data_IF_595024763909
#
_entry.id   IF_595024763909
#
_cell.length_a   1.000
_cell.length_b   1.000
_cell.length_c   1.000
_cell.angle_alpha   90.00
_cell.angle_beta   90.00
_cell.angle_gamma   90.00
#
_symmetry.space_group_name_H-M   'P 1'
#
loop_
_entity.id
_entity.type
_entity.pdbx_description
1 polymer ?
#
# COMPACT_ATOMS: atom_id res chain seq x y z
N UNK A 1 -3.01 -2.65 -35.05
CA UNK A 1 -3.26 -2.11 -34.42
C UNK A 1 -2.47 -1.51 -33.27
N UNK A 2 -1.94 -0.26 -32.71
CA UNK A 2 -1.00 -0.31 -32.09
C UNK A 2 -2.27 0.16 -30.69
N UNK A 3 -2.11 -0.84 -29.70
CA UNK A 3 -3.21 -0.89 -28.82
C UNK A 3 -2.10 -0.06 -27.24
N UNK A 4 -2.86 0.72 -27.57
CA UNK A 4 -2.41 1.79 -26.40
C UNK A 4 -1.88 1.80 -24.95
N UNK A 5 -0.20 1.44 -24.65
CA UNK A 5 -0.49 0.98 -23.31
C UNK A 5 -0.99 1.57 -22.05
N UNK A 6 -1.48 2.31 -22.36
CA UNK A 6 -2.60 2.75 -20.73
C UNK A 6 -4.06 2.64 -21.33
N UNK A 7 -4.38 1.85 -22.14
CA UNK A 7 -5.53 1.31 -22.11
C UNK A 7 -6.27 0.19 -21.21
N UNK A 8 -5.13 -0.41 -20.73
CA UNK A 8 -5.08 -1.67 -19.36
C UNK A 8 -5.73 -0.78 -18.57
N UNK A 9 -5.84 0.47 -18.23
CA UNK A 9 -6.43 1.54 -17.48
C UNK A 9 -7.64 1.50 -17.05
N UNK A 10 -8.27 1.57 -18.10
CA UNK A 10 -9.88 1.91 -18.70
C UNK A 10 -10.51 0.82 -17.70
N UNK A 11 -11.27 2.11 -16.84
CA UNK A 11 -12.41 1.80 -16.33
C UNK A 11 -13.47 1.04 -17.22
N UNK A 12 -13.92 -0.32 -17.49
CA UNK A 12 -14.65 -0.56 -17.68
C UNK A 12 -15.90 -0.90 -16.34
N UNK A 13 -17.22 -0.49 -16.90
CA UNK A 13 -18.30 -0.77 -15.92
C UNK A 13 -18.74 -2.27 -16.29
N UNK A 14 -18.92 -2.86 -15.63
CA UNK A 14 -19.07 -4.63 -15.63
C UNK A 14 -20.58 -4.65 -15.60
N UNK A 15 -21.29 -3.72 -14.64
CA UNK A 15 -22.77 -3.72 -14.20
C UNK A 15 -23.25 -2.64 -13.63
N UNK A 16 -24.62 -2.01 -14.35
CA UNK A 16 -24.80 -0.60 -14.05
C UNK A 16 -25.88 -0.44 -13.20
N UNK A 17 -25.49 -0.30 -12.08
CA UNK A 17 -26.92 -0.18 -10.92
C UNK A 17 -27.31 1.27 -10.85
N UNK A 18 -28.65 0.94 -10.62
CA UNK A 18 -29.67 2.56 -10.87
C UNK A 18 -29.15 3.61 -9.68
N UNK A 19 -29.10 4.78 -10.13
CA UNK A 19 -27.79 5.82 -9.91
C UNK A 19 -28.87 6.55 -8.19
N UNK A 20 -28.23 6.11 -7.56
CA UNK A 20 -28.96 6.56 -6.10
C UNK A 20 -28.21 8.10 -5.84
N UNK A 21 -28.89 8.82 -5.88
CA UNK A 21 -28.68 10.12 -5.44
C UNK A 21 -27.85 11.21 -6.74
N UNK A 22 -27.86 10.46 -7.81
CA UNK A 22 -27.42 11.31 -8.98
C UNK A 22 -25.63 11.37 -8.78
N UNK A 23 -24.75 10.32 -8.29
CA UNK A 23 -23.97 8.94 -8.45
C UNK A 23 -24.02 8.17 -9.31
N UNK A 24 -23.26 8.21 -10.38
CA UNK A 24 -23.62 6.42 -11.08
C UNK A 24 -22.88 5.22 -9.92
N UNK A 25 -23.58 4.46 -9.63
CA UNK A 25 -22.94 3.76 -8.19
C UNK A 25 -22.68 2.31 -9.58
N UNK A 26 -21.85 2.47 -10.87
CA UNK A 26 -21.49 1.25 -11.53
C UNK A 26 -20.34 0.32 -10.80
N UNK A 27 -20.68 -0.74 -10.92
CA UNK A 27 -19.69 -1.79 -10.49
C UNK A 27 -19.02 -1.76 -12.00
N UNK A 28 -17.58 -1.52 -11.82
CA UNK A 28 -16.47 -1.55 -12.45
C UNK A 28 -15.33 -2.47 -12.72
N UNK A 29 -14.02 -2.72 -13.75
CA UNK A 29 -13.65 -4.02 -13.10
C UNK A 29 -12.88 -3.65 -11.42
N UNK A 30 -12.50 -2.14 -11.69
CA UNK A 30 -12.00 -1.58 -10.37
C UNK A 30 -12.45 -2.02 -8.95
N UNK A 31 -13.88 -1.65 -8.87
CA UNK A 31 -14.71 -2.78 -7.46
C UNK A 31 -14.44 -4.00 -7.93
N UNK A 32 -14.39 -4.58 -8.91
CA UNK A 32 -14.43 -6.11 -8.89
C UNK A 32 -13.16 -6.55 -8.19
N UNK A 33 -12.17 -6.05 -8.79
CA UNK A 33 -10.76 -6.34 -8.36
C UNK A 33 -10.43 -6.13 -6.75
N UNK A 34 -11.41 -5.14 -6.11
CA UNK A 34 -11.45 -4.35 -4.62
C UNK A 34 -11.72 -5.48 -3.86
N UNK A 35 -12.99 -5.77 -4.58
CA UNK A 35 -13.60 -7.56 -3.48
C UNK A 35 -12.85 -8.70 -3.71
N UNK A 36 -12.19 -8.87 -4.80
CA UNK A 36 -11.18 -10.35 -5.02
C UNK A 36 -10.64 -10.12 -4.39
N UNK A 37 -9.81 -9.23 -3.74
CA UNK A 37 -8.35 -8.60 -2.65
C UNK A 37 -9.05 -8.85 -1.71
N UNK A 38 -10.36 -8.23 -0.90
CA UNK A 38 -10.81 -8.71 -0.04
C UNK A 38 -10.90 -9.85 0.53
N UNK A 39 -11.57 -10.71 -0.54
CA UNK A 39 -12.30 -12.08 -0.67
C UNK A 39 -10.42 -13.05 -0.07
N UNK A 40 -9.81 -12.53 -0.93
CA UNK A 40 -8.50 -13.59 -0.86
C UNK A 40 -7.94 -12.66 0.47
N UNK A 41 -7.44 -11.94 0.83
CA UNK A 41 -7.09 -11.46 2.12
C UNK A 41 -7.91 -12.43 3.15
N UNK A 42 -9.45 -12.24 3.09
CA UNK A 42 -10.02 -13.33 4.65
C UNK A 42 -9.91 -14.36 4.18
N UNK A 43 -9.91 -14.98 2.99
CA UNK A 43 -9.89 -16.38 2.67
C UNK A 43 -8.08 -17.24 3.20
N UNK A 44 -7.46 -15.74 3.22
CA UNK A 44 -6.03 -16.09 3.13
C UNK A 44 -5.69 -16.98 4.41
N UNK A 45 -6.68 -15.63 5.69
CA UNK A 45 -6.33 -15.64 6.81
C UNK A 45 -7.03 -16.50 7.72
N UNK A 46 -8.24 -16.94 7.30
CA UNK A 46 -9.31 -17.93 7.46
C UNK A 46 -8.90 -19.34 7.61
N UNK A 47 -7.97 -19.32 6.03
CA UNK A 47 -7.59 -21.06 6.19
C UNK A 47 -6.10 -20.91 6.65
N UNK A 48 -5.60 -20.13 6.75
CA UNK A 48 -4.08 -20.17 7.71
C UNK A 48 -4.27 -20.20 9.18
N UNK A 49 -5.54 -19.67 9.76
CA UNK A 49 -5.90 -19.56 11.00
C UNK A 49 -7.02 -20.75 11.57
N UNK A 50 -7.47 -21.78 10.68
CA UNK A 50 -8.36 -22.64 10.81
C UNK A 50 -8.18 -23.45 11.40
N UNK A 51 -6.61 -23.70 11.75
CA UNK A 51 -6.19 -25.18 12.26
C UNK A 51 -5.41 -24.54 12.94
N UNK A 52 -5.34 -24.55 14.72
CA UNK A 52 -4.34 -24.51 15.78
C UNK A 52 -3.68 -25.75 15.78
N UNK A 53 -2.86 -26.58 15.03
CA UNK A 53 -2.22 -28.01 14.74
C UNK A 53 -0.50 -27.36 15.46
N UNK A 54 -0.55 -28.22 16.12
CA UNK A 54 1.32 -28.15 16.76
C UNK A 54 1.87 -28.02 15.92
N UNK A 55 1.47 -29.24 14.48
CA UNK A 55 2.32 -28.85 13.37
C UNK A 55 1.51 -28.18 12.59
N UNK A 56 2.91 -27.06 12.09
CA UNK A 56 2.26 -25.89 11.44
C UNK A 56 1.36 -26.50 9.78
N UNK A 57 0.60 -25.53 9.03
CA UNK A 57 0.45 -25.95 7.96
C UNK A 57 1.60 -24.97 7.26
N UNK A 58 1.92 -25.49 5.97
CA UNK A 58 2.58 -24.41 5.18
C UNK A 58 2.01 -22.78 4.64
N UNK A 59 0.96 -22.61 4.72
CA UNK A 59 -0.13 -21.36 4.91
C UNK A 59 -0.04 -20.77 6.33
N UNK A 60 -0.43 -21.52 7.33
CA UNK A 60 -0.11 -20.98 8.75
C UNK A 60 1.11 -20.43 9.11
N UNK A 61 2.55 -20.88 8.30
CA UNK A 61 3.54 -20.60 8.64
C UNK A 61 4.07 -19.48 7.96
N UNK A 62 3.47 -19.03 6.48
CA UNK A 62 3.66 -18.05 6.08
C UNK A 62 3.06 -17.19 7.24
N UNK A 63 1.64 -17.12 7.36
CA UNK A 63 1.31 -15.79 8.44
C UNK A 63 1.90 -15.76 9.52
N UNK A 64 2.73 -16.50 10.01
CA UNK A 64 2.88 -16.64 11.63
C UNK A 64 5.09 -15.58 11.16
N UNK A 65 5.27 -16.00 9.63
CA UNK A 65 6.61 -15.30 9.72
C UNK A 65 6.11 -13.73 9.30
N UNK A 66 4.82 -13.65 8.68
CA UNK A 66 4.12 -12.26 8.61
C UNK A 66 4.27 -11.66 9.88
N UNK A 67 3.41 -12.35 10.77
CA UNK A 67 2.96 -11.66 11.95
C UNK A 67 4.75 -11.32 13.06
N UNK A 68 5.07 -12.30 12.77
CA UNK A 68 6.50 -12.16 13.69
C UNK A 68 7.51 -10.93 13.01
N UNK A 69 7.28 -11.33 11.72
CA UNK A 69 8.03 -9.35 11.04
C UNK A 69 7.23 -8.11 11.64
N UNK A 70 5.97 -8.38 11.56
CA UNK A 70 5.23 -6.97 12.09
C UNK A 70 5.52 -6.97 13.47
N UNK A 71 5.49 -7.37 14.10
CA UNK A 71 5.95 -7.66 16.08
C UNK A 71 7.54 -6.93 15.82
N UNK A 72 8.39 -7.57 15.42
CA UNK A 72 9.60 -7.30 15.83
C UNK A 72 10.19 -5.51 15.03
N UNK A 73 9.17 -5.27 13.46
CA UNK A 73 9.31 -4.31 13.06
C UNK A 73 8.54 -3.03 13.92
N UNK A 74 7.43 -3.42 14.73
CA UNK A 74 7.16 -2.73 15.42
C UNK A 74 7.57 -2.69 16.47
N UNK A 75 8.44 -3.36 17.54
CA UNK A 75 8.92 -3.60 18.75
C UNK A 75 10.62 -2.74 18.90
N UNK A 76 10.98 -2.87 17.27
CA UNK A 76 12.31 -2.04 16.68
C UNK A 76 12.00 -0.51 16.83
N UNK A 77 10.91 -0.39 16.44
CA UNK A 77 10.65 0.97 16.38
C UNK A 77 9.68 2.16 16.87
N UNK A 78 8.75 1.00 17.69
CA UNK A 78 7.97 1.69 19.02
C UNK A 78 8.54 1.35 20.01
N UNK A 79 8.81 0.20 20.07
CA UNK A 79 9.45 -0.58 21.71
C UNK A 79 7.30 -1.29 22.24
N UNK A 80 8.02 -2.06 23.41
CA UNK A 80 6.79 -2.61 23.99
C UNK A 80 5.20 -1.93 24.08
N UNK A 81 5.58 -0.59 24.13
CA UNK A 81 4.10 -0.08 24.19
C UNK A 81 3.59 0.00 23.17
N UNK A 82 4.08 0.06 21.58
CA UNK A 82 3.31 -0.47 20.44
C UNK A 82 2.71 -1.89 19.62
N UNK A 83 3.23 -2.94 20.85
CA UNK A 83 2.13 -4.51 20.88
C UNK A 83 1.22 -4.04 20.58
N UNK A 84 0.36 -3.36 21.36
CA UNK A 84 -0.98 -3.06 21.32
C UNK A 84 -1.80 -2.62 20.20
N UNK A 85 -1.03 -2.15 19.29
CA UNK A 85 -1.32 -2.00 17.83
C UNK A 85 -0.86 -2.82 16.92
N UNK A 86 -0.23 -3.83 16.74
CA UNK A 86 -0.04 -5.19 16.32
C UNK A 86 -1.41 -5.42 15.06
N UNK A 87 -2.68 -5.53 15.74
CA UNK A 87 -3.54 -5.89 14.82
C UNK A 87 -3.94 -4.77 13.71
N UNK A 88 -3.92 -3.57 13.80
CA UNK A 88 -4.15 -2.50 12.86
C UNK A 88 -2.68 -2.59 12.10
N UNK A 89 -1.33 -2.62 12.20
CA UNK A 89 -0.63 -2.86 11.42
C UNK A 89 -0.49 -3.86 10.63
N UNK A 90 -0.65 -4.69 10.92
CA UNK A 90 -0.55 -6.31 10.40
C UNK A 90 -1.55 -6.38 9.32
N UNK A 91 -3.19 -5.99 9.98
CA UNK A 91 -4.04 -5.48 8.93
C UNK A 91 -3.90 -4.70 7.56
N UNK A 92 -3.26 -3.40 7.85
CA UNK A 92 -3.13 -2.72 6.96
C UNK A 92 -1.67 -3.24 5.95
N UNK A 93 -0.36 -4.13 6.44
CA UNK A 93 0.44 -4.39 5.74
C UNK A 93 0.22 -5.96 4.77
N UNK A 94 -0.67 -6.90 5.44
CA UNK A 94 -1.34 -7.65 4.88
C UNK A 94 -2.54 -7.17 3.72
N UNK A 95 -3.22 -6.13 3.69
CA UNK A 95 -3.73 -5.62 3.16
C UNK A 95 -3.67 -4.86 1.85
N UNK A 96 -2.04 -3.52 2.05
CA UNK A 96 -1.55 -3.46 0.84
C UNK A 96 -0.90 -3.81 0.13
N UNK A 97 -0.05 -5.45 0.73
CA UNK A 97 0.84 -6.52 0.12
C UNK A 97 0.13 -7.04 -1.25
N UNK A 98 -1.08 -7.62 -0.40
CA UNK A 98 -1.84 -8.32 -1.46
C UNK A 98 -2.49 -7.42 -2.35
N UNK A 99 -2.99 -6.00 -2.47
CA UNK A 99 -3.55 -5.51 -3.18
C UNK A 99 -2.09 -5.34 -4.51
N UNK A 100 -1.16 -4.63 -4.09
CA UNK A 100 0.06 -4.65 -4.40
C UNK A 100 0.79 -5.79 -5.85
N UNK A 101 0.59 -7.36 -5.20
CA UNK A 101 0.95 -8.31 -5.28
C UNK A 101 -0.11 -8.99 -6.34
N UNK A 102 -1.49 -8.92 -6.20
CA UNK A 102 -2.55 -8.63 -7.10
C UNK A 102 -2.42 -7.86 -8.26
N UNK A 103 -2.15 -6.56 -8.33
CA UNK A 103 -1.51 -5.35 -9.57
C UNK A 103 -0.70 -5.98 -10.48
N UNK A 104 0.13 -6.93 -9.81
CA UNK A 104 1.37 -7.43 -10.63
C UNK A 104 0.85 -8.76 -11.63
N UNK A 105 -0.27 -9.41 -11.35
CA UNK A 105 -0.71 -10.58 -11.82
C UNK A 105 -1.24 -10.38 -13.46
N UNK A 106 -0.54 -10.51 -14.73
CA UNK A 106 -0.93 -10.12 -16.30
C UNK A 106 -2.15 -10.40 -16.11
N UNK A 107 -2.85 -11.19 -15.63
CA UNK A 107 -4.70 -10.89 -16.04
C UNK A 107 -5.46 -10.01 -15.03
N UNK A 108 -4.78 -9.60 -13.78
CA UNK A 108 -5.09 -8.62 -12.88
C UNK A 108 -5.29 -6.94 -13.83
N UNK A 109 -6.14 -6.08 -13.26
CA UNK A 109 -6.79 -5.23 -13.22
C UNK A 109 -6.14 -4.49 -12.31
N UNK A 110 -4.46 -3.47 -12.29
CA UNK A 110 -3.81 -2.91 -11.33
C UNK A 110 -5.10 -1.93 -10.93
N UNK A 111 -5.61 -1.58 -9.65
CA UNK A 111 -6.55 -1.42 -9.30
C UNK A 111 -5.59 0.08 -8.36
N UNK A 112 -4.48 -0.19 -8.07
CA UNK A 112 -3.17 0.68 -7.27
C UNK A 112 -2.71 1.54 -8.30
N UNK A 113 -2.87 1.52 -9.60
CA UNK A 113 -2.45 2.19 -10.43
C UNK A 113 -3.63 3.62 -10.60
N UNK A 114 -4.73 3.36 -10.41
CA UNK A 114 -5.57 4.70 -10.15
C UNK A 114 -5.23 5.49 -8.83
N UNK A 115 -5.01 6.71 -8.45
CA UNK A 115 -4.02 7.54 -7.59
C UNK A 115 -5.43 8.03 -6.68
N UNK A 116 -6.23 7.76 -7.18
CA UNK A 116 -7.54 8.14 -6.31
C UNK A 116 -7.91 7.27 -5.29
N UNK A 117 -7.61 6.02 -6.15
CA UNK A 117 -8.02 4.32 -4.81
C UNK A 117 -6.95 4.57 -4.34
N UNK A 118 -5.13 4.63 -4.33
CA UNK A 118 -4.08 4.46 -3.96
C UNK A 118 -4.38 5.84 -2.53
N UNK A 119 -4.43 7.13 -3.17
CA UNK A 119 -5.09 8.13 -2.00
C UNK A 119 -5.89 7.82 -1.26
N UNK A 120 -7.44 7.43 -1.29
CA UNK A 120 -7.95 6.85 -0.48
C UNK A 120 -7.77 5.96 0.34
N UNK A 121 -6.98 5.21 -0.18
CA UNK A 121 -6.56 4.13 1.16
C UNK A 121 -5.34 4.39 2.14
N UNK A 122 -4.28 5.64 1.37
CA UNK A 122 -3.45 6.39 2.43
C UNK A 122 -4.34 7.37 3.08
N UNK A 123 -5.23 7.86 3.07
CA UNK A 123 -6.24 8.54 3.72
C UNK A 123 -6.51 7.60 5.15
N UNK A 124 -7.35 6.60 4.38
CA UNK A 124 -7.36 5.71 5.70
C UNK A 124 -6.56 5.42 6.64
N UNK A 125 -6.08 4.85 6.56
CA UNK A 125 -4.73 5.09 7.27
C UNK A 125 -4.42 6.08 8.22
N UNK A 126 -3.87 7.25 7.53
CA UNK A 126 -3.50 8.52 7.72
C UNK A 126 -4.09 8.63 9.10
N UNK A 127 -5.72 8.80 9.00
CA UNK A 127 -6.59 8.96 9.31
C UNK A 127 -6.75 8.36 10.79
N UNK A 128 -6.85 6.98 10.44
CA UNK A 128 -6.54 5.83 11.31
C UNK A 128 -5.69 6.16 12.75
N UNK A 129 -4.48 6.50 12.24
CA UNK A 129 -2.89 6.85 13.01
C UNK A 129 -3.11 7.89 13.76
N UNK A 130 -3.75 9.34 12.99
CA UNK A 130 -3.89 10.47 13.67
C UNK A 130 -4.92 10.09 14.63
N UNK A 131 -6.07 9.60 14.28
CA UNK A 131 -7.17 9.54 15.66
C UNK A 131 -6.35 8.34 16.17
N UNK A 132 -5.53 7.33 16.52
CA UNK A 132 -5.07 6.98 18.12
C UNK A 132 -3.90 8.18 18.45
N UNK A 133 -3.31 8.27 17.63
CA UNK A 133 -2.37 9.62 18.25
C UNK A 133 -3.30 10.53 19.28
N UNK A 134 -3.70 10.86 18.72
CA UNK A 134 -5.24 12.03 19.13
C UNK A 134 -5.72 11.55 20.67
N UNK A 135 -6.10 10.16 20.64
CA UNK A 135 -6.34 9.21 21.52
C UNK A 135 -5.80 8.83 22.92
N UNK A 136 -4.21 8.80 22.59
CA UNK A 136 -3.18 8.44 23.69
C UNK A 136 -3.19 9.79 24.01
N UNK A 137 -2.06 10.60 23.04
CA UNK A 137 -1.82 12.12 23.64
C UNK A 137 -2.72 13.60 23.89
N UNK A 138 -3.53 13.04 23.22
CA UNK A 138 -4.37 14.51 23.39
C UNK A 138 -4.18 15.79 22.98
N UNK A 139 -4.34 16.40 23.59
CA UNK A 139 -3.47 17.82 23.19
C UNK A 139 -2.50 18.09 22.98
N UNK A 140 -1.45 17.33 24.06
CA UNK A 140 -0.01 16.54 23.59
C UNK A 140 0.60 16.32 22.56
N UNK A 141 -0.38 16.03 21.39
CA UNK A 141 -0.15 15.40 20.07
C UNK A 141 0.35 16.53 19.05
N UNK A 142 -0.18 17.96 19.58
CA UNK A 142 0.19 19.34 19.07
C UNK A 142 1.70 19.72 19.19
N UNK A 143 2.30 19.07 20.19
CA UNK A 143 3.49 19.16 21.00
C UNK A 143 4.47 18.21 19.70
N UNK A 144 4.37 17.28 19.02
CA UNK A 144 4.83 17.07 17.79
C UNK A 144 5.36 17.61 16.26
N UNK A 145 4.40 18.75 16.83
CA UNK A 145 4.83 19.72 15.50
C UNK A 145 5.62 21.07 16.39
N UNK A 146 6.16 20.85 17.11
CA UNK A 146 7.24 21.36 17.82
C UNK A 146 8.36 20.87 18.35
N UNK A 147 9.78 20.56 17.58
CA UNK A 147 10.97 19.97 18.15
C UNK A 147 10.86 20.79 19.70
N UNK A 148 11.70 19.99 20.50
CA UNK A 148 12.07 20.46 21.98
C UNK A 148 13.31 20.85 21.39
N UNK A 149 13.41 22.49 21.56
CA UNK A 149 14.80 23.11 21.98
C UNK A 149 14.75 24.22 20.80
N UNK A 150 13.40 24.43 19.90
CA UNK A 150 13.33 25.55 19.03
C UNK A 150 13.20 27.21 19.75
N UNK A 151 13.60 28.01 19.48
CA UNK A 151 13.42 29.16 20.08
C UNK A 151 12.19 29.40 19.38
N UNK A 152 11.60 30.42 20.73
CA UNK A 152 9.76 31.01 20.75
C UNK A 152 10.00 31.89 19.74
N UNK A 153 11.12 32.32 18.73
CA UNK A 153 10.59 33.13 17.85
C UNK A 153 10.31 32.68 16.68
N UNK A 154 11.03 31.28 16.51
CA UNK A 154 10.84 30.26 15.13
C UNK A 154 9.74 29.11 15.40
N UNK A 155 9.35 29.07 16.18
CA UNK A 155 8.17 28.10 17.33
C UNK A 155 7.08 28.27 15.72
N UNK A 156 6.31 29.33 15.91
CA UNK A 156 5.31 29.52 14.38
C UNK A 156 5.40 28.78 13.61
N UNK A 157 6.73 29.37 12.77
CA UNK A 157 7.13 29.47 11.53
C UNK A 157 7.34 27.62 11.42
N UNK A 158 7.77 27.00 12.49
CA UNK A 158 8.12 25.37 12.55
C UNK A 158 6.82 24.30 12.55
N UNK A 159 5.71 24.93 13.11
CA UNK A 159 4.73 24.41 13.17
C UNK A 159 4.15 24.40 11.82
N UNK A 160 3.69 25.14 11.40
CA UNK A 160 3.27 25.43 10.27
C UNK A 160 4.06 24.60 9.04
N UNK A 161 5.29 24.54 9.18
CA UNK A 161 6.08 24.13 8.33
C UNK A 161 5.86 21.97 8.57
N UNK A 162 6.05 21.57 9.61
CA UNK A 162 5.52 20.47 10.27
C UNK A 162 4.02 19.71 10.45
N UNK A 163 3.51 20.78 10.31
CA UNK A 163 1.61 20.62 9.65
C UNK A 163 1.59 20.59 8.09
N UNK A 164 2.21 21.02 7.43
CA UNK A 164 2.37 20.87 5.73
C UNK A 164 2.97 19.23 5.98
N UNK A 165 4.20 19.55 6.09
CA UNK A 165 5.02 18.04 5.91
C UNK A 165 4.33 16.55 6.78
N UNK A 166 3.58 16.90 7.44
CA UNK A 166 2.64 15.84 8.23
C UNK A 166 1.28 15.56 7.09
N UNK A 167 0.73 16.26 6.67
CA UNK A 167 -0.28 16.69 5.49
C UNK A 167 0.07 15.97 4.11
N UNK A 168 1.32 16.56 3.86
CA UNK A 168 1.72 15.64 2.82
C UNK A 168 2.77 14.55 2.59
N UNK A 169 2.67 13.69 3.76
CA UNK A 169 3.03 12.46 4.18
C UNK A 169 2.12 11.57 3.39
N UNK A 170 0.99 11.09 3.59
CA UNK A 170 -0.09 10.03 2.85
C UNK A 170 0.08 10.24 1.14
N UNK A 171 -0.21 11.79 0.97
CA UNK A 171 -0.02 12.47 -0.24
C UNK A 171 1.10 11.92 -1.09
N UNK A 172 2.58 12.02 -0.58
CA UNK A 172 3.61 11.28 -1.01
C UNK A 172 3.82 10.02 -1.40
N UNK A 173 3.19 8.99 -0.08
CA UNK A 173 3.46 8.19 -0.18
C UNK A 173 2.82 6.95 -1.16
N UNK A 174 0.78 7.21 -1.11
CA UNK A 174 0.35 7.75 -2.31
C UNK A 174 0.45 7.66 -3.86
N UNK A 175 1.26 8.69 -3.85
CA UNK A 175 1.72 9.05 -5.17
C UNK A 175 2.74 7.77 -5.69
N UNK A 176 3.81 7.61 -4.31
CA UNK A 176 5.10 6.73 -4.95
C UNK A 176 3.98 4.94 -5.50
N UNK A 177 3.47 4.75 -4.55
CA UNK A 177 2.30 3.46 -4.96
C UNK A 177 2.43 3.78 -6.08
N UNK A 178 1.29 4.88 -6.69
CA UNK A 178 0.42 4.73 -7.59
C UNK A 178 1.73 4.53 -9.01
N UNK A 179 2.44 5.50 -8.89
CA UNK A 179 3.79 5.37 -9.66
C UNK A 179 4.38 4.67 -10.00
N UNK A 180 4.95 3.65 -8.86
CA UNK A 180 5.25 2.28 -9.27
C UNK A 180 4.65 1.38 -10.27
N UNK A 181 3.54 1.46 -9.88
CA UNK A 181 2.44 0.33 -10.24
C UNK A 181 2.34 0.83 -11.96
N UNK A 182 2.23 2.38 -12.12
CA UNK A 182 1.55 2.39 -13.37
C UNK A 182 3.50 2.66 -14.32
N UNK A 183 4.16 3.02 -14.07
CA UNK A 183 5.84 2.84 -14.48
C UNK A 183 5.91 1.39 -14.98
N UNK A 184 6.00 0.68 -13.96
CA UNK A 184 6.23 -0.69 -14.27
C UNK A 184 5.61 -1.52 -15.33
N UNK A 185 4.03 -1.37 -14.89
CA UNK A 185 3.19 -2.00 -16.06
C UNK A 185 3.19 -1.74 -17.14
N UNK A 186 3.80 0.26 -17.60
CA UNK A 186 3.73 0.90 -18.63
C UNK A 186 5.28 0.38 -19.77
N UNK A 187 6.24 0.06 -18.79
CA UNK A 187 7.62 -0.22 -18.96
C UNK A 187 7.18 -1.64 -19.59
N UNK A 188 7.29 -2.33 -19.23
CA UNK A 188 6.56 -3.87 -19.50
C UNK A 188 6.25 -3.73 -21.04
N UNK A 189 4.68 -3.04 -20.98
CA UNK A 189 4.02 -3.25 -22.35
C UNK A 189 4.43 -1.94 -23.64
N UNK A 190 4.94 -1.12 -23.43
CA UNK A 190 5.85 -0.89 -24.36
C UNK A 190 6.83 -1.24 -24.60
N UNK A 191 8.04 -2.25 -24.03
CA UNK A 191 8.96 -3.28 -24.26
C UNK A 191 7.89 -4.69 -25.02
N UNK A 192 7.33 -5.02 -24.61
CA UNK A 192 6.42 -6.04 -25.17
C UNK A 192 5.77 -6.30 -26.73
N UNK A 193 5.08 -4.48 -26.50
CA UNK A 193 4.88 -4.06 -28.16
C UNK A 193 5.93 -4.25 -29.42
N UNK A 194 7.48 -3.96 -28.54
CA UNK A 194 8.96 -4.11 -29.60
C UNK A 194 9.09 -5.17 -29.76
N UNK A 195 8.69 -5.99 -28.38
CA UNK A 195 9.16 -7.72 -29.06
C UNK A 195 8.56 -8.41 -29.99
N UNK A 196 6.71 -7.93 -30.20
CA UNK A 196 6.18 -8.55 -31.05
C UNK A 196 6.66 -7.92 -32.97
N UNK A 197 6.62 -6.70 -32.46
CA UNK A 197 7.50 -6.34 -33.55
C UNK A 197 8.63 -6.94 -34.19
N UNK A 198 9.49 -7.18 -33.68
CA UNK A 198 11.32 -7.36 -34.15
C UNK A 198 11.11 -8.70 -34.43
N UNK A 199 12.16 -9.19 -35.35
CA UNK A 199 12.52 -10.16 -36.14
C UNK A 199 12.73 -11.34 -35.03
N UNK A 200 12.06 -12.51 -35.35
CA UNK A 200 12.52 -13.83 -33.97
C UNK A 200 13.94 -13.77 -33.65
N UNK A 201 15.28 -13.48 -34.49
CA UNK A 201 16.85 -13.52 -34.00
C UNK A 201 16.94 -12.70 -33.13
N UNK A 202 15.97 -11.83 -32.89
CA UNK A 202 16.65 -10.56 -31.77
C UNK A 202 15.92 -10.58 -30.22
N UNK A 203 14.48 -11.28 -30.75
CA UNK A 203 13.67 -11.28 -29.62
C UNK A 203 14.05 -12.19 -28.27
N UNK A 204 15.10 -12.85 -28.32
CA UNK A 204 15.59 -13.08 -26.95
C UNK A 204 15.77 -12.30 -25.73
N UNK A 205 16.57 -11.60 -26.24
CA UNK A 205 17.12 -10.32 -25.38
C UNK A 205 15.95 -9.60 -24.71
N UNK A 206 15.00 -8.93 -25.85
CA UNK A 206 13.75 -7.91 -24.47
C UNK A 206 13.15 -8.95 -24.01
N UNK A 207 12.84 -10.29 -24.07
CA UNK A 207 12.39 -11.19 -23.25
C UNK A 207 12.77 -11.44 -21.75
N UNK A 208 13.83 -11.58 -21.86
CA UNK A 208 15.13 -12.02 -20.63
C UNK A 208 14.76 -10.38 -19.71
N UNK A 209 15.06 -9.13 -20.52
CA UNK A 209 14.85 -8.18 -20.00
C UNK A 209 13.14 -7.80 -19.25
N UNK A 210 12.25 -7.95 -19.90
CA UNK A 210 10.84 -8.02 -19.34
C UNK A 210 10.88 -9.17 -17.82
N UNK A 211 11.22 -10.64 -18.13
CA UNK A 211 11.49 -11.24 -17.01
C UNK A 211 12.04 -10.49 -15.50
N UNK A 212 13.63 -10.33 -15.97
CA UNK A 212 14.08 -9.28 -14.89
C UNK A 212 13.36 -8.22 -13.99
N UNK A 213 12.24 -7.52 -15.32
CA UNK A 213 11.50 -6.21 -15.04
C UNK A 213 10.15 -6.42 -13.95
N UNK A 214 9.76 -7.69 -14.28
CA UNK A 214 8.74 -8.23 -13.36
C UNK A 214 8.85 -8.71 -12.03
N UNK A 215 10.25 -9.11 -12.26
CA UNK A 215 11.33 -9.82 -10.63
C UNK A 215 11.21 -8.60 -10.44
N UNK A 216 11.65 -7.11 -10.08
CA UNK A 216 11.73 -5.95 -10.03
C UNK A 216 10.68 -5.41 -9.25
N UNK A 217 9.67 -5.47 -10.21
CA UNK A 217 8.29 -4.82 -9.52
C UNK A 217 7.65 -5.99 -8.57
N UNK A 218 7.68 -6.84 -8.50
CA UNK A 218 7.66 -8.21 -7.36
C UNK A 218 8.24 -7.50 -6.40
N UNK A 219 9.84 -7.10 -6.69
CA UNK A 219 10.62 -6.14 -5.00
C UNK A 219 9.77 -5.15 -4.77
N UNK A 220 9.67 -4.05 -5.52
CA UNK A 220 8.94 -3.32 -5.23
C UNK A 220 7.90 -2.82 -4.87
N UNK A 221 7.06 -3.63 -5.12
CA UNK A 221 5.74 -4.04 -4.39
C UNK A 221 5.45 -4.42 -3.02
N UNK A 222 6.70 -5.12 -2.79
CA UNK A 222 7.04 -6.10 -1.28
C UNK A 222 7.56 -4.84 -0.45
N UNK A 223 8.60 -3.87 -1.04
CA UNK A 223 9.34 -2.70 -0.40
C UNK A 223 8.07 -1.91 0.23
N UNK A 224 7.23 -1.58 -1.18
CA UNK A 224 6.81 -0.77 -1.04
C UNK A 224 5.31 -0.36 0.11
N UNK A 225 5.24 -2.10 0.19
CA UNK A 225 4.32 -2.57 1.72
C UNK A 225 5.18 -2.25 3.62
N UNK A 226 6.15 -2.39 3.17
CA UNK A 226 7.36 -2.47 4.10
C UNK A 226 7.74 -1.03 4.71
N UNK A 227 7.89 -0.08 3.69
CA UNK A 227 8.09 1.19 3.92
C UNK A 227 6.94 1.89 4.37
N UNK A 228 5.53 1.73 4.07
CA UNK A 228 4.35 2.31 4.66
C UNK A 228 4.20 1.69 6.08
N UNK A 229 4.82 0.09 6.36
CA UNK A 229 4.73 -0.11 8.13
C UNK A 229 5.49 0.19 8.86
N UNK A 230 6.89 0.50 8.71
CA UNK A 230 7.74 1.47 8.96
C UNK A 230 7.29 2.95 9.34
N UNK A 231 6.53 3.68 8.57
CA UNK A 231 6.41 4.93 8.35
C UNK A 231 5.48 4.89 9.69
N UNK A 232 3.97 3.81 9.36
CA UNK A 232 3.07 3.91 10.67
C UNK A 232 3.93 3.76 12.03
N UNK A 233 5.04 2.91 12.05
CA UNK A 233 5.24 2.33 13.41
C UNK A 233 6.38 3.63 13.53
N UNK A 234 7.21 4.43 13.04
CA UNK A 234 7.60 5.51 13.12
C UNK A 234 6.85 6.91 14.28
N UNK A 235 5.15 7.14 13.70
CA UNK A 235 4.34 7.81 13.94
C UNK A 235 3.60 7.24 14.88
N UNK A 236 3.23 6.01 15.05
CA UNK A 236 2.96 5.38 16.28
C UNK A 236 3.81 5.72 17.27
N UNK A 237 5.37 5.36 17.04
CA UNK A 237 6.46 5.88 18.12
C UNK A 237 6.51 7.45 18.41
N UNK A 238 6.39 8.39 17.72
CA UNK A 238 6.07 9.87 18.09
C UNK A 238 5.06 10.05 18.75
N UNK A 239 3.74 9.62 18.76
CA UNK A 239 2.32 9.45 18.98
C UNK A 239 2.32 8.87 20.51
N UNK A 240 3.40 7.99 20.33
CA UNK A 240 3.54 6.81 22.28
C UNK A 240 4.13 7.62 23.00
N UNK A 241 5.48 7.65 22.77
CA UNK A 241 6.85 7.89 23.19
C UNK A 241 7.57 9.46 22.86
N UNK A 242 6.47 10.66 24.04
CA UNK A 242 7.19 11.66 23.70
C UNK A 242 9.05 11.62 23.71
N UNK A 243 9.51 12.02 23.10
CA UNK A 243 10.91 12.48 23.36
C UNK A 243 10.70 14.04 24.26
#
# INVERSE_FOLDING_TARGET
MSANPLDQFKILTIFKLPSIGGYNIDFTNASLFMVLSTLIISLFCYVGLRKESILPNGIQLIIEMIYNFIVSTIESNVGKEGLQYIPLVFTMFIFIATCNLLGILPLGFTVTSHIAVTFAMSMVVFISVTVIGFKHQGTHFLRILLPKGTPGWLAPMMVFIELFAYCARPISLSIRLAANMIAGHTIIKVIAGFVIKMNIFLTPLPMIFIVILIGFEIFVAILQAYIFTVLTCVYLSDAINEH
#
